data_IF_383872175637
#
_entry.id   IF_383872175637
#
_cell.length_a   1.000
_cell.length_b   1.000
_cell.length_c   1.000
_cell.angle_alpha   90.00
_cell.angle_beta   90.00
_cell.angle_gamma   90.00
#
_symmetry.space_group_name_H-M   'P 1'
#
loop_
_entity.id
_entity.type
_entity.pdbx_description
1 polymer ?
#
# COMPACT_ATOMS: atom_id res chain seq x y z
N UNK A 1 9.82 -12.02 1.29
CA UNK A 1 8.78 -10.49 1.70
C UNK A 1 8.05 -10.11 1.27
N UNK A 2 6.77 -10.32 1.10
CA UNK A 2 5.47 -9.13 0.44
C UNK A 2 5.23 -8.20 1.47
N UNK A 3 6.03 -7.20 1.80
CA UNK A 3 6.13 -5.77 2.41
C UNK A 3 4.56 -5.01 2.09
N UNK A 4 4.70 -4.93 0.81
CA UNK A 4 3.56 -4.06 0.42
C UNK A 4 2.05 -4.95 0.54
N UNK A 5 2.27 -6.20 0.30
CA UNK A 5 0.62 -6.82 1.04
C UNK A 5 0.46 -7.13 2.19
N UNK A 6 1.64 -6.40 3.18
CA UNK A 6 1.12 -6.55 4.38
C UNK A 6 0.99 -5.34 4.54
N UNK A 7 1.49 -4.03 4.47
CA UNK A 7 0.94 -2.66 4.71
C UNK A 7 -0.38 -2.53 3.93
N UNK A 8 -0.51 -2.69 2.72
CA UNK A 8 -1.95 -2.54 2.25
C UNK A 8 -2.96 -3.37 3.13
N UNK A 9 -2.63 -4.93 3.51
CA UNK A 9 -3.86 -5.76 4.13
C UNK A 9 -4.47 -6.09 2.89
N UNK A 10 -5.48 -6.52 3.17
CA UNK A 10 -6.94 -6.91 2.38
C UNK A 10 -7.52 -6.12 1.85
N UNK A 11 -7.10 -5.77 0.62
CA UNK A 11 -8.24 -5.04 -0.53
C UNK A 11 -7.86 -3.59 0.10
N UNK A 12 -6.05 -3.34 0.80
CA UNK A 12 -6.13 -1.90 0.91
C UNK A 12 -6.52 -1.08 2.33
N UNK A 13 -7.31 -2.60 2.75
CA UNK A 13 -8.13 -1.56 3.78
C UNK A 13 -7.11 -0.70 5.05
N UNK A 14 -6.21 -1.71 5.29
CA UNK A 14 -4.97 -1.39 6.57
C UNK A 14 -4.47 -0.50 6.33
N UNK A 15 -3.73 -0.26 5.09
CA UNK A 15 -3.29 1.40 4.67
C UNK A 15 -4.89 2.21 4.68
N UNK A 16 -5.47 1.94 4.26
CA UNK A 16 -6.89 3.28 4.28
C UNK A 16 -7.56 3.41 5.96
N UNK A 17 -7.20 2.77 6.78
CA UNK A 17 -7.57 3.06 8.38
C UNK A 17 -6.04 3.91 9.01
N UNK A 18 -5.26 3.31 8.54
CA UNK A 18 -3.99 4.08 9.18
C UNK A 18 -4.48 5.39 8.34
N UNK A 19 -4.40 5.67 6.94
CA UNK A 19 -4.58 7.12 5.93
C UNK A 19 -5.69 8.25 7.12
N UNK A 20 -6.76 7.36 7.32
CA UNK A 20 -8.14 7.90 8.13
C UNK A 20 -7.60 7.99 9.85
N UNK A 21 -7.21 7.49 10.27
CA UNK A 21 -6.51 7.78 11.88
C UNK A 21 -5.41 8.33 12.25
N UNK A 22 -4.49 8.77 11.41
CA UNK A 22 -3.07 9.76 11.13
C UNK A 22 -4.01 10.69 10.18
N UNK A 23 -4.35 11.13 9.58
CA UNK A 23 -4.94 12.21 8.61
C UNK A 23 -3.73 12.12 6.98
N UNK A 24 -3.05 11.18 7.28
CA UNK A 24 -1.75 11.35 6.04
C UNK A 24 -2.44 10.11 5.07
N UNK A 25 -1.92 10.76 3.92
CA UNK A 25 -1.78 9.81 2.84
C UNK A 25 -0.92 9.14 2.39
N UNK A 26 -0.86 7.78 2.58
CA UNK A 26 -0.17 6.55 2.43
C UNK A 26 0.09 6.01 0.75
N UNK A 27 1.25 6.46 0.26
CA UNK A 27 1.11 5.73 -1.02
C UNK A 27 2.49 5.24 -1.40
N UNK A 28 2.26 4.03 -1.84
CA UNK A 28 3.66 2.90 -2.20
C UNK A 28 3.78 3.30 -3.61
N UNK A 29 5.06 4.25 -3.45
CA UNK A 29 5.98 4.19 -4.64
C UNK A 29 7.01 3.44 -4.76
N UNK A 30 7.91 3.60 -5.99
CA UNK A 30 9.45 3.01 -5.77
C UNK A 30 9.65 1.83 -7.01
N UNK A 31 10.55 1.21 -7.04
CA UNK A 31 10.86 0.34 -7.97
C UNK A 31 10.37 -1.37 -7.38
N UNK A 32 9.16 -1.80 -7.96
CA UNK A 32 8.59 -2.90 -7.27
C UNK A 32 7.04 -3.04 -6.85
N UNK A 33 6.94 -1.23 -6.55
CA UNK A 33 5.77 -1.02 -5.54
C UNK A 33 4.54 -1.34 -6.34
N UNK A 34 4.63 -1.37 -8.20
CA UNK A 34 3.62 -1.81 -8.77
C UNK A 34 3.61 -3.39 -9.00
N UNK A 35 2.30 -4.16 -9.19
CA UNK A 35 1.82 -5.34 -8.88
C UNK A 35 2.30 -5.67 -10.86
N UNK A 36 1.85 -4.74 -12.10
CA UNK A 36 2.13 -4.56 -13.17
C UNK A 36 3.28 -4.06 -13.57
N UNK A 37 4.59 -4.79 -13.70
CA UNK A 37 5.47 -5.01 -14.40
C UNK A 37 5.53 -4.72 -16.08
N UNK A 38 4.63 -4.80 -16.59
CA UNK A 38 4.75 -5.45 -17.72
C UNK A 38 3.17 -4.89 -18.60
N UNK A 39 3.27 -3.90 -19.06
CA UNK A 39 2.08 -3.43 -19.88
C UNK A 39 3.18 -2.24 -20.67
#
# INVERSE_FOLDING_TARGET
FNFVGRILGPRGMTAKQLEQETGCKIMVRGKGSMRDKKK
#
